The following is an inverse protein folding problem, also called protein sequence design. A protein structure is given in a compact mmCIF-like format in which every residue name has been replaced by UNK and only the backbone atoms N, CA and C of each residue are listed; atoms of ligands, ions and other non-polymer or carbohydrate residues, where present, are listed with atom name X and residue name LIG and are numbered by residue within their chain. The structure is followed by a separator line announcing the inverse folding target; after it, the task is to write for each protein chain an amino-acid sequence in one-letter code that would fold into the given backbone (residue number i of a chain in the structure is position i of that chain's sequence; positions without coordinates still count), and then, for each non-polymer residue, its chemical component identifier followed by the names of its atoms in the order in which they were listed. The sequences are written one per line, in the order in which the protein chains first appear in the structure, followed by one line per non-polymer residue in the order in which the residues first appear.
data_IF_971791970948
#
_entry.id   IF_971791970948
#
_cell.length_a   1.000
_cell.length_b   1.000
_cell.length_c   1.000
_cell.angle_alpha   90.00
_cell.angle_beta   90.00
_cell.angle_gamma   90.00
#
_symmetry.space_group_name_H-M   'P 1'
#
loop_
_entity.id
_entity.type
_entity.pdbx_description
1 polymer ?
#
# COMPACT_ATOMS: atom_id res chain seq x y z
N UNK A 1 3.13 5.54 -10.70
CA UNK A 1 1.58 4.38 -10.91
C UNK A 1 0.54 4.33 -10.04
N UNK A 2 -1.08 4.45 -9.91
CA UNK A 2 -1.25 3.98 -9.01
C UNK A 2 -2.05 2.95 -8.57
N UNK A 3 -1.86 1.90 -7.75
CA UNK A 3 -2.66 0.77 -7.73
C UNK A 3 -3.93 0.84 -6.10
N UNK A 4 -4.75 0.36 -6.79
CA UNK A 4 -5.86 0.02 -5.92
C UNK A 4 -6.81 -1.54 -6.16
N UNK A 5 -7.35 -2.26 -5.24
CA UNK A 5 -8.06 -3.04 -5.14
C UNK A 5 -9.02 -3.11 -7.01
N UNK A 6 -8.88 -2.32 -7.63
CA UNK A 6 -9.64 -2.41 -9.45
C UNK A 6 -8.48 -3.08 -10.33
N UNK A 7 -6.59 -3.07 -9.83
CA UNK A 7 -6.18 -3.24 -10.85
C UNK A 7 -4.97 -3.90 -10.09
N UNK A 8 -5.32 -4.63 -9.68
CA UNK A 8 -4.15 -6.02 -9.13
C UNK A 8 -4.91 -7.48 -8.76
N UNK A 9 -4.44 -8.50 -8.36
CA UNK A 9 -4.81 -9.65 -8.03
C UNK A 9 -5.36 -9.59 -7.04
N UNK A 10 -6.65 -10.03 -6.73
CA UNK A 10 -7.07 -10.48 -5.33
C UNK A 10 -5.96 -11.26 -4.08
N UNK A 11 -5.84 -10.82 -3.02
CA UNK A 11 -5.01 -11.37 -2.03
C UNK A 11 -3.67 -10.91 -2.12
N UNK A 12 -3.13 -9.96 -3.13
CA UNK A 12 -2.47 -8.77 -3.80
C UNK A 12 -1.33 -8.50 -1.85
N UNK A 13 -0.60 -8.69 -1.64
CA UNK A 13 -0.08 -7.71 -0.69
C UNK A 13 1.48 -7.28 -0.45
N UNK A 14 1.03 -6.20 0.65
CA UNK A 14 2.74 -5.32 0.16
C UNK A 14 3.86 -5.52 1.61
N UNK A 15 4.74 -6.12 1.17
CA UNK A 15 6.01 -6.35 1.84
C UNK A 15 6.78 -5.47 1.65
N UNK A 16 7.54 -4.82 3.20
CA UNK A 16 8.53 -4.07 3.63
C UNK A 16 9.88 -4.95 4.07
N UNK A 17 10.75 -5.19 2.82
CA UNK A 17 11.96 -5.52 2.94
C UNK A 17 13.18 -5.53 4.38
N UNK A 18 12.94 -4.30 4.52
CA UNK A 18 13.87 -3.84 5.68
C UNK A 18 13.42 -4.27 6.78
N UNK A 19 12.21 -4.19 7.08
CA UNK A 19 11.64 -4.39 8.62
C UNK A 19 11.49 -6.06 8.54
N UNK A 20 11.20 -6.77 7.57
CA UNK A 20 10.57 -8.41 6.94
C UNK A 20 9.55 -8.52 7.36
N UNK A 21 8.40 -7.02 7.35
CA UNK A 21 7.25 -7.21 8.19
C UNK A 21 6.14 -6.58 6.51
N UNK A 22 5.20 -7.63 6.80
CA UNK A 22 3.88 -7.52 5.94
C UNK A 22 3.12 -6.41 6.11
N UNK A 23 2.94 -5.38 5.24
CA UNK A 23 2.17 -4.04 5.64
C UNK A 23 0.99 -4.37 5.37
N UNK A 24 0.22 -3.86 6.92
CA UNK A 24 -1.43 -4.12 6.82
C UNK A 24 -2.17 -3.07 6.35
N UNK A 25 -3.29 -3.30 6.03
CA UNK A 25 -4.61 -2.20 6.01
C UNK A 25 -4.12 -1.24 4.72
N UNK A 26 -3.73 -1.82 3.72
CA UNK A 26 -3.30 -0.99 2.65
C UNK A 26 -4.54 -0.66 1.87
N UNK A 27 -4.74 0.22 1.28
CA UNK A 27 -5.82 0.50 0.62
C UNK A 27 -5.56 1.09 -1.06
N UNK A 28 -4.21 1.66 -1.08
CA UNK A 28 -3.99 2.25 -2.61
C UNK A 28 -2.49 2.69 -1.87
N UNK A 29 -1.44 2.17 -3.19
CA UNK A 29 -0.04 2.39 -3.81
C UNK A 29 0.36 3.21 -5.01
N UNK A 30 0.74 4.30 -4.56
CA UNK A 30 1.71 5.43 -5.58
C UNK A 30 3.03 4.71 -5.71
N UNK A 31 3.27 3.98 -6.71
CA UNK A 31 4.56 4.01 -7.20
C UNK A 31 5.80 4.99 -7.65
N UNK A 32 4.52 6.06 -8.18
CA UNK A 32 5.49 6.34 -8.43
C UNK A 32 6.23 7.75 -7.67
N UNK A 33 5.31 8.37 -6.81
CA UNK A 33 5.49 8.93 -5.15
C UNK A 33 6.18 8.06 -4.45
N UNK A 34 6.15 7.06 -4.56
CA UNK A 34 6.67 5.69 -3.18
C UNK A 34 6.15 6.12 -1.98
N UNK A 35 4.77 5.59 -2.26
CA UNK A 35 3.45 5.88 -0.93
C UNK A 35 2.62 5.03 -0.94
N UNK A 36 2.50 4.73 0.22
CA UNK A 36 1.40 3.95 0.86
C UNK A 36 0.67 4.32 1.56
N UNK A 37 -0.73 4.23 0.95
CA UNK A 37 -1.61 4.46 1.91
C UNK A 37 -2.76 3.28 2.90
N UNK A 38 -2.69 3.61 4.12
CA UNK A 38 -3.03 2.58 4.75
C UNK A 38 -3.96 2.94 5.55
N UNK A 39 -4.82 2.39 6.16
CA UNK A 39 -6.02 3.00 7.01
C UNK A 39 -5.49 2.72 8.41
N UNK A 40 -6.15 3.82 9.21
CA UNK A 40 -5.36 3.57 10.79
C UNK A 40 -5.94 2.51 11.87
N UNK A 41 -5.27 2.07 12.72
CA UNK A 41 -5.50 1.35 13.57
C UNK A 41 -5.74 1.74 15.51
N UNK A 42 -7.31 1.71 15.56
CA UNK A 42 -8.32 0.96 15.39
C UNK A 42 -8.78 1.51 13.93
N UNK A 43 -9.56 0.97 12.46
CA UNK A 43 -10.12 1.73 11.86
C UNK A 43 -10.62 3.08 12.40
N UNK A 44 -10.74 4.34 11.98
CA UNK A 44 -11.48 5.14 11.95
C UNK A 44 -12.14 5.80 10.79
N UNK A 45 -13.47 6.31 11.20
CA UNK A 45 -14.26 7.05 10.11
C UNK A 45 -13.98 8.30 9.76
N UNK A 46 -13.47 9.06 8.42
CA UNK A 46 -13.18 10.04 8.40
C UNK A 46 -14.85 10.98 8.84
N UNK A 47 -14.78 12.39 8.84
CA UNK A 47 -15.46 13.64 9.01
C UNK A 47 -16.55 13.66 7.54
N UNK A 48 -16.39 12.91 6.62
CA UNK A 48 -16.99 12.98 5.26
C UNK A 48 -18.63 11.79 6.32
N UNK A 49 -18.23 11.15 6.97
CA UNK A 49 -18.74 9.67 7.56
C UNK A 49 -18.97 8.61 6.04
N UNK A 50 -18.15 9.04 5.32
CA UNK A 50 -18.36 7.63 4.01
C UNK A 50 -16.83 7.22 3.94
N UNK A 51 -15.57 7.97 4.24
CA UNK A 51 -14.51 7.26 3.52
C UNK A 51 -13.72 7.23 5.35
N UNK A 52 -12.60 5.97 5.51
CA UNK A 52 -11.63 5.99 6.35
C UNK A 52 -10.99 7.01 6.66
N UNK A 53 -10.56 7.69 7.50
CA UNK A 53 -8.98 8.25 8.22
C UNK A 53 -7.83 6.88 7.50
N UNK A 54 -7.20 7.78 6.94
CA UNK A 54 -5.97 7.08 5.78
C UNK A 54 -4.67 7.57 6.47
N UNK A 55 -3.20 6.78 6.76
CA UNK A 55 -2.26 7.55 6.87
C UNK A 55 -1.16 6.99 5.91
N UNK A 56 -0.18 7.95 5.27
CA UNK A 56 0.86 7.69 4.32
C UNK A 56 1.93 7.20 4.93
N UNK A 57 2.46 5.98 5.02
CA UNK A 57 3.52 5.91 4.94
C UNK A 57 4.85 6.03 3.47
N UNK A 58 5.89 6.31 4.13
CA UNK A 58 6.66 7.05 2.53
C UNK A 58 8.14 6.10 2.70
N UNK A 59 8.32 5.18 1.25
CA UNK A 59 9.13 4.57 0.94
C UNK A 59 10.46 5.48 -0.04
N UNK A 60 11.48 4.59 0.21
CA UNK A 60 12.39 5.16 -1.43
C UNK A 60 11.92 5.07 -2.48
N UNK A 61 11.35 3.80 -2.87
CA UNK A 61 10.91 2.18 -3.27
C UNK A 61 10.35 1.65 -3.30
N UNK A 62 8.71 1.59 -4.43
CA UNK A 62 7.70 0.54 -3.87
C UNK A 62 7.54 0.13 -5.39
N UNK A 63 7.41 -1.29 -5.92
CA UNK A 63 7.67 -2.00 -7.33
C UNK A 63 6.62 -3.32 -6.73
N UNK A 64 6.02 -2.79 -8.10
CA UNK A 64 5.14 -4.33 -8.11
C UNK A 64 6.01 -5.66 -8.99
N UNK A 65 5.68 -6.46 -7.79
CA UNK A 65 5.69 -8.36 -8.69
C UNK A 65 4.68 -8.90 -9.05
N UNK A 66 4.74 -8.95 -10.79
CA UNK A 66 3.53 -8.76 -11.58
C UNK A 66 3.52 -10.61 -12.07
N UNK A 67 2.31 -10.81 -11.79
CA UNK A 67 1.88 -12.10 -12.64
C UNK A 67 0.39 -11.94 -13.50
N UNK A 68 0.79 -12.22 -15.06
CA UNK A 68 0.16 -12.52 -16.14
C UNK A 68 -0.12 -10.88 -16.38
N UNK A 69 0.91 -9.86 -16.11
CA UNK A 69 0.86 -8.38 -16.52
C UNK A 69 -0.14 -7.45 -15.38
N UNK A 70 -0.59 -7.72 -14.31
CA UNK A 70 -1.29 -7.56 -12.97
C UNK A 70 -0.59 -7.85 -11.65
N UNK A 71 -0.25 -6.60 -10.70
CA UNK A 71 0.75 -6.94 -9.50
C UNK A 71 -0.12 -8.30 -9.05
N UNK A 72 0.74 -8.85 -8.29
CA UNK A 72 0.35 -10.33 -7.55
C UNK A 72 1.24 -9.92 -5.96
N UNK A 73 2.08 -9.03 -6.01
CA UNK A 73 2.60 -8.66 -4.18
C UNK A 73 3.47 -6.98 -4.78
N UNK A 74 4.01 -7.06 -3.30
CA UNK A 74 4.25 -5.52 -4.00
C UNK A 74 5.52 -5.69 -2.91
N UNK A 75 6.93 -4.91 -2.83
CA UNK A 75 8.08 -5.10 -2.14
C UNK A 75 8.51 -3.28 -2.08
N UNK A 76 8.70 -2.80 -1.25
CA UNK A 76 9.17 -1.59 -0.61
C UNK A 76 10.66 -1.67 0.19
N UNK A 77 10.98 -0.70 0.52
CA UNK A 77 12.08 -0.85 0.37
C UNK A 77 12.50 1.13 1.06
N UNK A 78 13.32 1.15 2.40
CA UNK A 78 13.88 2.84 3.08
C UNK A 78 12.48 3.56 3.34
N UNK A 79 11.51 2.55 3.95
CA UNK A 79 10.92 3.23 4.74
C UNK A 79 11.55 4.58 5.54
N UNK A 80 10.31 5.74 4.93
CA UNK A 80 10.76 7.42 6.05
C UNK A 80 9.70 7.50 7.38
N UNK A 81 10.45 7.62 7.91
CA UNK A 81 9.46 8.05 9.48
C UNK A 81 9.16 9.42 9.32
#
# INVERSE_FOLDING_TARGET
MLYTSMNVHRGTTLHDLDRREKVMRVLRIDTEKAEVYVGTDPYRVAADGESIVTETIRFAAVWPILDRGLPCAFHCHGRQN
#
